data_IF_437850074796
#
_entry.id   IF_437850074796
#
_cell.length_a   1.000
_cell.length_b   1.000
_cell.length_c   1.000
_cell.angle_alpha   90.00
_cell.angle_beta   90.00
_cell.angle_gamma   90.00
#
_symmetry.space_group_name_H-M   'P 1'
#
loop_
_entity.id
_entity.type
_entity.pdbx_description
1 polymer ?
#
# COMPACT_ATOMS: atom_id res chain seq x y z
N UNK A 1 13.42 27.35 5.90
CA UNK A 1 12.18 27.31 4.32
C UNK A 1 12.93 26.59 3.27
N UNK A 2 13.67 26.49 3.02
CA UNK A 2 14.58 25.57 1.55
C UNK A 2 14.46 24.18 2.82
N UNK A 3 15.07 24.24 3.79
CA UNK A 3 15.60 22.78 4.41
C UNK A 3 14.39 21.99 4.78
N UNK A 4 13.36 22.63 5.20
CA UNK A 4 12.10 21.40 5.29
C UNK A 4 10.98 20.97 3.72
N UNK A 5 11.39 21.51 2.69
CA UNK A 5 11.50 21.02 1.51
C UNK A 5 12.61 19.56 1.14
N UNK A 6 13.49 19.97 1.25
CA UNK A 6 14.67 18.88 1.20
C UNK A 6 14.41 17.51 2.10
N UNK A 7 14.31 17.58 3.53
CA UNK A 7 13.41 16.67 4.16
C UNK A 7 12.23 15.92 4.03
N UNK A 8 11.39 17.11 3.33
CA UNK A 8 10.18 16.44 2.54
C UNK A 8 10.07 15.47 1.85
N UNK A 9 11.24 15.61 0.89
CA UNK A 9 11.64 14.68 -0.41
C UNK A 9 12.05 13.83 0.10
N UNK A 10 13.38 13.99 1.01
CA UNK A 10 13.86 12.78 1.98
C UNK A 10 13.24 11.81 2.54
N UNK A 11 12.04 11.84 3.01
CA UNK A 11 10.92 11.41 3.79
C UNK A 11 9.62 10.74 2.70
N UNK A 12 9.34 11.75 1.93
CA UNK A 12 8.89 10.85 0.57
C UNK A 12 9.82 9.96 -0.34
N UNK A 13 11.03 9.64 -0.52
CA UNK A 13 11.38 9.01 -1.29
C UNK A 13 12.11 8.01 -0.62
N UNK A 14 11.85 8.08 1.54
CA UNK A 14 12.75 6.89 2.07
C UNK A 14 11.23 6.22 2.20
N UNK A 15 9.79 6.41 2.48
CA UNK A 15 8.55 5.96 2.52
C UNK A 15 8.09 5.47 1.27
N UNK A 16 8.41 6.14 -0.02
CA UNK A 16 8.20 5.28 -1.02
C UNK A 16 8.88 4.01 -1.16
N UNK A 17 10.13 4.03 -1.08
CA UNK A 17 11.05 3.09 -1.27
C UNK A 17 10.68 1.79 -0.41
N UNK A 18 10.23 2.12 0.70
CA UNK A 18 10.07 1.41 1.94
C UNK A 18 9.36 0.50 1.31
N UNK A 19 8.18 1.40 0.93
CA UNK A 19 6.18 0.61 0.66
C UNK A 19 6.52 -0.09 -0.41
N UNK A 20 7.43 0.32 -1.53
CA UNK A 20 7.88 -1.15 -2.55
C UNK A 20 8.45 -1.86 -2.01
N UNK A 21 9.29 -1.93 -0.94
CA UNK A 21 9.97 -3.13 -0.51
C UNK A 21 8.85 -3.62 0.40
N UNK A 22 8.16 -3.38 0.94
CA UNK A 22 7.12 -4.15 1.83
C UNK A 22 6.23 -5.15 0.52
N UNK A 23 5.66 -3.75 -0.48
CA UNK A 23 5.04 -5.06 -1.22
C UNK A 23 5.81 -5.69 -1.68
N UNK A 24 6.88 -5.86 -2.22
CA UNK A 24 7.77 -6.85 -3.00
C UNK A 24 7.92 -8.28 -1.44
N UNK A 25 7.80 -7.88 -0.60
CA UNK A 25 8.32 -8.80 0.65
C UNK A 25 7.04 -9.78 0.98
N UNK A 26 5.70 -8.45 0.46
CA UNK A 26 5.04 -9.09 1.11
C UNK A 26 3.76 -10.61 -0.18
N UNK A 27 4.43 -9.84 -1.23
CA UNK A 27 3.94 -10.48 -2.86
C UNK A 27 5.13 -12.35 -2.86
N UNK A 28 6.57 -12.16 -2.06
CA UNK A 28 7.29 -12.98 -2.27
C UNK A 28 6.93 -13.68 -1.22
N UNK A 29 6.18 -13.22 0.10
CA UNK A 29 6.11 -14.43 1.28
C UNK A 29 5.02 -14.87 0.60
N UNK A 30 3.77 -14.52 0.18
CA UNK A 30 2.67 -14.86 -0.21
C UNK A 30 2.57 -16.18 -1.58
N UNK A 31 3.72 -16.30 -2.52
CA UNK A 31 4.53 -16.69 -3.23
C UNK A 31 5.33 -17.77 -3.03
N UNK A 32 5.85 -17.85 -1.77
CA UNK A 32 6.40 -18.86 -0.79
C UNK A 32 5.48 -19.98 -0.51
N UNK A 33 4.19 -19.91 0.22
CA UNK A 33 3.44 -20.10 0.62
C UNK A 33 2.66 -21.38 -0.15
N UNK A 34 3.35 -22.75 -0.25
CA UNK A 34 3.27 -23.48 -1.07
C UNK A 34 2.21 -23.74 -2.38
N UNK A 35 2.72 -24.23 -3.51
CA UNK A 35 1.45 -24.07 -4.39
C UNK A 35 0.56 -25.12 -5.20
N UNK A 36 0.72 -25.95 -4.11
CA UNK A 36 -0.33 -27.36 -3.86
C UNK A 36 -1.46 -26.90 -3.31
N UNK A 37 -1.33 -25.39 -2.52
CA UNK A 37 -2.27 -24.94 -1.28
C UNK A 37 -3.36 -23.92 -2.33
N UNK A 38 -2.62 -23.66 -3.71
CA UNK A 38 -3.55 -22.92 -4.52
C UNK A 38 -4.15 -23.57 -5.11
N UNK A 39 -4.52 -24.86 -5.56
CA UNK A 39 -5.91 -25.60 -6.36
C UNK A 39 -6.99 -25.65 -4.87
N UNK A 40 -7.39 -24.40 -5.64
CA UNK A 40 -9.24 -24.58 -5.29
C UNK A 40 -9.55 -23.66 -5.49
N UNK A 41 -11.26 -23.00 -5.24
CA UNK A 41 -11.92 -21.53 -5.22
C UNK A 41 -11.53 -20.78 -4.20
N UNK A 42 -11.98 -21.65 -3.01
CA UNK A 42 -11.19 -21.07 -1.14
C UNK A 42 -9.75 -20.43 -1.20
N UNK A 43 -8.97 -20.76 -2.43
CA UNK A 43 -7.36 -20.36 -2.14
C UNK A 43 -7.31 -18.61 -2.89
N UNK A 44 -8.02 -18.27 -3.64
CA UNK A 44 -7.78 -17.34 -4.45
C UNK A 44 -8.78 -16.43 -3.57
N UNK A 45 -9.85 -16.20 -2.75
CA UNK A 45 -10.27 -15.82 -1.48
C UNK A 45 -9.08 -15.27 -0.20
N UNK A 46 -8.05 -16.29 -0.55
CA UNK A 46 -7.48 -15.86 1.08
C UNK A 46 -6.34 -15.06 0.65
N UNK A 47 -5.91 -15.46 -0.77
CA UNK A 47 -4.66 -14.60 -1.45
C UNK A 47 -5.36 -13.27 -1.70
N UNK A 48 -6.51 -13.06 -2.00
CA UNK A 48 -7.11 -11.57 -2.34
C UNK A 48 -7.09 -10.88 -0.70
N UNK A 49 -7.32 -11.59 0.52
CA UNK A 49 -7.35 -11.31 1.72
C UNK A 49 -6.00 -10.82 2.31
N UNK A 50 -5.04 -11.48 2.03
CA UNK A 50 -3.55 -11.07 2.06
C UNK A 50 -3.13 -9.85 1.38
N UNK A 51 -3.57 -9.72 -0.04
CA UNK A 51 -3.55 -8.55 -0.55
C UNK A 51 -3.55 -7.52 -0.07
N UNK A 52 -4.87 -7.48 0.30
CA UNK A 52 -5.79 -6.46 0.96
C UNK A 52 -5.16 -5.74 2.49
N UNK A 53 -4.73 -7.23 2.71
CA UNK A 53 -3.92 -6.89 4.24
C UNK A 53 -2.42 -5.87 4.07
N UNK A 54 -1.64 -6.01 2.89
CA UNK A 54 -0.55 -6.18 2.48
C UNK A 54 -0.77 -4.83 2.47
N UNK A 55 -1.60 -3.78 1.31
CA UNK A 55 -2.14 -2.59 1.10
C UNK A 55 -2.35 -1.53 1.93
N UNK A 56 -3.13 -2.59 3.26
CA UNK A 56 -3.28 -1.78 4.52
C UNK A 56 -2.33 -1.76 5.39
N UNK A 57 -1.13 -2.38 5.40
CA UNK A 57 0.37 -2.03 6.21
C UNK A 57 1.04 -0.61 5.08
N UNK A 58 0.67 -0.58 4.15
CA UNK A 58 1.29 0.25 3.11
C UNK A 58 0.46 1.74 3.66
N UNK A 59 -0.31 1.29 3.17
CA UNK A 59 -1.31 2.96 4.03
C UNK A 59 -0.83 2.95 5.46
N UNK A 60 -0.61 2.09 6.25
CA UNK A 60 -0.48 2.32 7.70
C UNK A 60 1.07 2.83 7.67
N UNK A 61 2.18 2.83 6.48
CA UNK A 61 3.03 3.09 6.69
C UNK A 61 3.65 4.57 6.28
N UNK A 62 2.65 4.60 5.37
CA UNK A 62 2.53 6.11 4.55
C UNK A 62 1.64 7.05 5.93
N UNK A 63 0.66 6.78 6.59
CA UNK A 63 0.33 6.75 7.97
C UNK A 63 1.29 7.65 8.72
N UNK A 64 2.39 6.72 9.61
CA UNK A 64 3.15 6.52 10.06
C UNK A 64 4.08 8.15 9.46
N UNK A 65 5.01 7.88 8.35
CA UNK A 65 5.25 8.72 7.08
C UNK A 65 4.62 10.26 7.36
N UNK A 66 3.38 10.48 7.29
CA UNK A 66 2.82 12.03 7.92
C UNK A 66 3.01 12.07 9.37
N UNK A 67 2.69 11.01 10.42
CA UNK A 67 3.12 11.35 11.89
C UNK A 67 4.22 12.12 12.11
N UNK A 68 5.33 11.02 11.59
CA UNK A 68 6.87 11.69 11.43
C UNK A 68 7.02 13.53 11.25
N UNK A 69 6.54 13.19 9.81
CA UNK A 69 6.44 14.71 9.42
C UNK A 69 6.03 15.43 9.79
N UNK A 70 5.08 15.08 10.33
CA UNK A 70 4.51 16.29 11.57
C UNK A 70 4.81 16.96 12.84
N UNK A 71 4.85 15.28 13.37
CA UNK A 71 5.25 15.53 15.19
C UNK A 71 6.50 15.97 15.42
N UNK A 72 7.49 15.60 14.28
CA UNK A 72 8.96 15.49 14.86
C UNK A 72 10.26 16.23 13.83
N UNK A 73 9.31 16.37 12.29
CA UNK A 73 10.10 16.99 11.25
C UNK A 73 9.95 18.41 10.80
N UNK A 74 8.70 18.69 11.51
CA UNK A 74 7.83 20.23 11.49
C UNK A 74 7.76 20.26 9.93
N UNK A 75 7.34 20.21 9.37
CA UNK A 75 7.06 19.76 7.77
C UNK A 75 5.87 20.54 7.84
N UNK A 76 4.75 20.58 8.67
CA UNK A 76 3.31 20.82 8.53
C UNK A 76 2.19 19.78 9.84
N UNK A 77 1.36 19.62 9.25
CA UNK A 77 0.18 18.88 10.31
C UNK A 77 -0.80 18.44 9.49
N UNK A 78 -1.85 17.79 9.77
CA UNK A 78 -3.02 17.30 9.00
C UNK A 78 -3.92 18.35 9.84
N UNK A 79 -5.54 19.08 9.01
CA UNK A 79 -6.09 20.13 9.22
C UNK A 79 -7.51 19.11 8.61
N UNK A 80 -8.26 19.58 9.31
CA UNK A 80 -9.60 19.50 8.56
C UNK A 80 -10.88 18.89 9.42
N UNK A 81 -12.05 18.16 9.68
CA UNK A 81 -13.27 17.61 10.56
C UNK A 81 -12.84 17.08 11.44
N UNK A 82 -12.30 16.09 10.41
CA UNK A 82 -11.75 14.54 11.38
C UNK A 82 -9.70 14.13 11.95
N UNK A 83 -9.52 15.54 11.69
CA UNK A 83 -7.96 15.77 11.90
C UNK A 83 -7.64 15.17 13.63
N UNK A 84 -8.49 14.97 14.65
CA UNK A 84 -8.05 15.08 15.62
C UNK A 84 -7.56 13.67 16.30
N UNK A 85 -6.21 13.93 16.78
CA UNK A 85 -5.71 12.42 17.34
C UNK A 85 -4.46 11.60 16.00
N UNK A 86 -3.50 10.61 16.90
CA UNK A 86 -2.89 10.25 15.79
C UNK A 86 -3.59 9.23 14.87
N UNK A 87 -4.71 8.75 15.23
CA UNK A 87 -5.56 7.53 14.38
C UNK A 87 -5.72 8.91 12.61
N UNK A 88 -5.93 10.11 12.90
CA UNK A 88 -6.15 10.71 11.00
C UNK A 88 -4.90 10.12 10.69
N UNK A 89 -3.43 10.79 10.77
CA UNK A 89 -2.60 9.96 9.95
C UNK A 89 -3.41 8.81 9.27
N UNK A 90 -3.22 7.94 10.31
CA UNK A 90 -3.75 6.61 9.83
C UNK A 90 -4.83 6.49 8.60
N UNK A 91 -6.09 7.08 8.93
CA UNK A 91 -7.31 7.41 7.90
C UNK A 91 -6.70 7.76 7.08
N UNK A 92 -5.94 8.89 7.32
CA UNK A 92 -5.65 9.63 6.06
C UNK A 92 -4.58 8.88 4.90
N UNK A 93 -3.62 8.33 5.40
CA UNK A 93 -3.03 7.44 4.50
C UNK A 93 -3.55 6.21 3.68
N UNK A 94 -4.78 5.76 4.81
CA UNK A 94 -5.12 4.90 3.74
C UNK A 94 -5.92 5.12 2.83
N UNK A 95 -6.95 6.26 2.97
CA UNK A 95 -7.46 6.95 1.82
C UNK A 95 -6.53 7.29 1.08
N UNK A 96 -5.32 8.04 0.98
CA UNK A 96 -4.61 8.98 0.33
C UNK A 96 -4.07 7.64 -0.74
N UNK A 97 -3.41 6.40 -0.20
CA UNK A 97 -2.92 5.48 -1.01
C UNK A 97 -4.24 4.87 -1.78
N UNK A 98 -4.85 4.73 -1.09
CA UNK A 98 -6.34 3.85 -2.46
C UNK A 98 -6.80 4.67 -3.25
N UNK A 99 -6.18 6.44 -3.19
CA UNK A 99 -6.78 7.68 -4.00
C UNK A 99 -8.45 7.53 -3.77
N UNK A 100 -9.11 7.28 -3.05
CA UNK A 100 -10.17 7.51 -1.99
C UNK A 100 -10.68 8.98 -1.66
N UNK A 101 -9.50 10.06 -1.06
CA UNK A 101 -9.44 10.55 -0.34
C UNK A 101 -10.94 11.40 -0.16
N UNK A 102 -11.72 11.52 0.69
CA UNK A 102 -12.65 12.00 1.26
C UNK A 102 -12.54 13.70 0.51
N UNK A 103 -11.51 14.44 1.35
CA UNK A 103 -11.38 15.60 1.45
C UNK A 103 -11.65 16.60 3.04
N UNK A 104 -11.86 15.46 3.70
CA UNK A 104 -12.55 15.77 5.22
C UNK A 104 -11.26 16.38 6.13
N UNK A 105 -10.17 15.71 5.62
CA UNK A 105 -8.79 15.69 6.17
C UNK A 105 -8.03 15.94 4.96
N UNK A 106 -7.17 17.38 5.20
CA UNK A 106 -5.70 17.56 4.13
C UNK A 106 -4.79 17.90 4.98
N UNK A 107 -3.06 17.76 4.30
CA UNK A 107 -2.04 17.98 4.93
C UNK A 107 -1.55 19.81 4.42
N UNK A 108 -0.67 20.33 5.52
CA UNK A 108 -0.50 21.15 5.15
C UNK A 108 0.76 21.66 5.41
N UNK A 109 1.37 22.79 4.95
CA UNK A 109 3.02 22.92 4.15
C UNK A 109 4.01 21.73 3.84
N UNK A 110 4.86 21.78 3.75
CA UNK A 110 5.98 20.72 3.06
C UNK A 110 5.44 19.41 2.92
N UNK A 111 4.67 18.46 4.13
CA UNK A 111 3.79 17.10 3.40
C UNK A 111 3.41 17.03 2.67
N UNK A 112 2.28 18.06 1.80
CA UNK A 112 1.87 17.92 0.95
C UNK A 112 2.62 17.17 0.13
N UNK A 113 4.13 17.20 -0.35
CA UNK A 113 4.65 16.50 -1.11
C UNK A 113 4.35 14.85 -0.99
N UNK A 114 4.42 14.37 0.16
CA UNK A 114 4.36 12.87 0.73
C UNK A 114 2.74 12.45 -0.09
N UNK A 115 2.01 13.33 0.13
CA UNK A 115 0.45 13.02 0.10
C UNK A 115 0.20 13.49 -1.56
N UNK A 116 1.33 14.26 -2.35
CA UNK A 116 1.14 13.85 -3.99
C UNK A 116 1.47 12.75 -4.16
N UNK A 117 2.23 12.36 -3.94
CA UNK A 117 3.09 10.91 -4.46
C UNK A 117 2.89 9.72 -3.65
N UNK A 118 2.24 9.66 -2.55
CA UNK A 118 1.45 8.41 -2.03
C UNK A 118 0.27 7.56 -3.26
N UNK A 119 -0.62 8.44 -3.44
CA UNK A 119 -1.69 7.51 -4.55
C UNK A 119 -0.83 7.34 -5.29
N UNK A 120 0.23 7.92 -6.00
CA UNK A 120 0.90 7.20 -7.32
C UNK A 120 1.86 5.93 -6.82
N UNK A 121 2.33 5.99 -6.02
CA UNK A 121 3.07 4.29 -5.27
C UNK A 121 2.00 3.72 -5.24
N UNK A 122 0.65 3.82 -4.87
CA UNK A 122 -0.31 3.29 -4.38
C UNK A 122 -0.94 2.51 -5.74
N UNK A 123 -1.59 3.70 -6.58
CA UNK A 123 -1.99 3.04 -7.49
C UNK A 123 -0.77 1.90 -8.17
N UNK A 124 0.29 2.21 -8.17
CA UNK A 124 1.60 1.26 -9.15
C UNK A 124 1.20 -0.14 -8.56
N UNK A 125 1.44 -0.19 -6.80
CA UNK A 125 1.26 -1.42 -6.62
C UNK A 125 0.06 -2.09 -6.31
N UNK A 126 -1.22 -1.76 -6.37
CA UNK A 126 -2.76 -2.43 -6.39
C UNK A 126 -2.46 -2.53 -8.18
N UNK A 127 -1.88 -2.30 -9.07
CA UNK A 127 -2.12 -2.47 -10.53
C UNK A 127 -0.68 -3.94 -10.62
N UNK A 128 0.38 -3.63 -9.71
CA UNK A 128 0.95 -4.86 -9.61
C UNK A 128 0.38 -6.13 -9.19
N UNK A 129 -0.59 -6.07 -8.12
CA UNK A 129 -0.98 -7.00 -7.37
C UNK A 129 -1.77 -7.52 -8.39
N UNK A 130 -2.34 -6.60 -9.04
CA UNK A 130 -3.76 -7.12 -10.47
C UNK A 130 -3.01 -8.25 -10.45
N UNK A 131 -1.91 -7.58 -11.01
CA UNK A 131 -1.25 -8.77 -12.31
C UNK A 131 -0.49 -9.81 -12.02
N UNK A 132 0.16 -9.69 -10.68
CA UNK A 132 0.29 -11.45 -9.90
C UNK A 132 -0.68 -11.64 -9.57
N UNK A 133 -1.79 -11.61 -9.44
CA UNK A 133 -2.90 -12.14 -9.18
C UNK A 133 -3.72 -12.89 -10.32
N UNK A 134 -3.62 -12.58 -11.46
CA UNK A 134 -3.66 -12.67 -12.89
C UNK A 134 -3.21 -13.83 -13.10
N UNK A 135 -1.72 -13.57 -13.10
CA UNK A 135 -0.51 -14.74 -13.65
C UNK A 135 -0.79 -16.16 -12.79
N UNK A 136 -1.02 -16.25 -10.97
CA UNK A 136 -1.38 -17.49 -10.19
C UNK A 136 -3.29 -17.82 -11.36
N UNK A 137 -3.71 -17.02 -10.95
CA UNK A 137 -5.18 -17.59 -11.52
C UNK A 137 -4.86 -18.31 -12.72
N UNK A 138 -4.12 -17.33 -13.80
CA UNK A 138 -4.00 -18.67 -15.25
C UNK A 138 -2.78 -20.24 -14.83
N UNK A 139 -2.12 -19.65 -13.96
CA UNK A 139 -1.45 -21.01 -14.08
C UNK A 139 -2.44 -22.38 -13.28
N UNK A 140 -2.68 -21.54 -11.77
CA UNK A 140 -3.80 -22.37 -11.40
C UNK A 140 -5.13 -23.59 -12.22
N UNK A 141 -5.38 -22.50 -13.48
CA UNK A 141 -6.43 -23.05 -14.35
C UNK A 141 -5.91 -24.34 -15.13
N UNK A 142 -4.50 -23.76 -15.73
CA UNK A 142 -3.61 -24.82 -16.46
C UNK A 142 -3.37 -26.07 -15.89
N UNK A 143 -2.84 -26.44 -14.87
CA UNK A 143 -2.70 -27.31 -13.57
C UNK A 143 -4.42 -28.15 -13.79
N UNK A 144 -5.14 -27.38 -13.48
CA UNK A 144 -6.30 -28.63 -13.35
C UNK A 144 -6.97 -28.80 -14.74
N UNK A 145 -6.50 -28.18 -16.17
CA UNK A 145 -7.10 -28.71 -17.56
C UNK A 145 -6.01 -30.38 -17.84
N UNK A 146 -4.75 -29.58 -17.17
CA UNK A 146 -3.56 -31.26 -17.32
C UNK A 146 -3.94 -32.45 -16.82
N UNK A 147 -4.77 -31.88 -15.05
CA UNK A 147 -5.14 -33.22 -14.49
C UNK A 147 -6.08 -34.04 -14.71
N UNK A 148 -6.84 -33.16 -15.75
CA UNK A 148 -8.35 -33.97 -15.91
C UNK A 148 -7.88 -34.65 -17.37
N UNK A 149 -7.24 -34.46 -18.09
CA UNK A 149 -6.75 -35.06 -19.22
C UNK A 149 -6.07 -35.94 -19.17
N UNK A 150 -5.34 -36.66 -18.00
CA UNK A 150 -4.86 -37.84 -17.86
C UNK A 150 -5.80 -38.38 -17.07
N UNK A 151 -7.17 -38.99 -16.33
CA UNK A 151 -8.26 -39.14 -16.26
C UNK A 151 -8.65 -39.96 -16.98
#
# INVERSE_FOLDING_TARGET
MPAHYFMAIGLTVVFSIGTVALHYEALRFISSIHPRRWSGRANIGVLICAIIAAHCLEGLLFGAGYWIGAEWLGLGHLTGAASAGPLAYIYFGLETFTTQSLGDIFPTGPLRLLASVEPLVGLILIGWSTSFTFILMRRNWRERQGGADRR
#
